data_IF_521519721351
#
_entry.id   IF_521519721351
#
_cell.length_a   1.000
_cell.length_b   1.000
_cell.length_c   1.000
_cell.angle_alpha   90.00
_cell.angle_beta   90.00
_cell.angle_gamma   90.00
#
_symmetry.space_group_name_H-M   'P 1'
#
loop_
_entity.id
_entity.type
_entity.pdbx_description
1 polymer ?
#
# COMPACT_ATOMS: atom_id res chain seq x y z
N UNK A 1 -10.90 10.05 41.62
CA UNK A 1 -11.16 9.02 40.45
C UNK A 1 -10.73 8.12 40.60
N UNK A 2 -11.09 6.60 40.15
CA UNK A 2 -10.83 5.43 40.16
C UNK A 2 -9.89 5.40 38.59
N UNK A 3 -9.00 4.58 38.76
CA UNK A 3 -7.51 4.39 37.75
C UNK A 3 -8.30 4.32 36.31
N UNK A 4 -9.97 3.57 36.38
CA UNK A 4 -10.22 2.72 35.20
C UNK A 4 -11.13 4.21 35.01
N UNK A 5 -11.70 4.93 35.28
CA UNK A 5 -12.29 6.08 35.36
C UNK A 5 -11.19 7.10 34.25
N UNK A 6 -9.72 7.00 35.26
CA UNK A 6 -9.22 8.11 34.07
C UNK A 6 -8.73 7.64 33.32
N UNK A 7 -8.46 6.32 32.94
CA UNK A 7 -8.02 5.47 31.48
C UNK A 7 -9.15 5.55 30.81
N UNK A 8 -10.86 5.62 30.91
CA UNK A 8 -11.84 6.14 30.02
C UNK A 8 -11.75 7.86 29.76
N UNK A 9 -11.06 8.44 30.34
CA UNK A 9 -11.23 9.85 30.27
C UNK A 9 -10.21 10.62 29.22
N UNK A 10 -8.94 9.55 29.22
CA UNK A 10 -8.08 9.62 28.52
C UNK A 10 -8.20 9.21 26.98
N UNK A 11 -8.98 7.71 27.33
CA UNK A 11 -9.05 7.80 25.90
C UNK A 11 -9.97 8.14 24.93
N UNK A 12 -11.17 8.99 26.06
CA UNK A 12 -11.99 9.93 25.61
C UNK A 12 -11.47 10.87 24.43
N UNK A 13 -10.69 11.54 25.71
CA UNK A 13 -9.74 12.84 24.97
C UNK A 13 -9.01 12.86 24.20
N UNK A 14 -8.23 11.04 23.94
CA UNK A 14 -7.61 11.21 22.22
C UNK A 14 -8.43 11.19 21.04
N UNK A 15 -9.14 10.12 21.47
CA UNK A 15 -10.54 10.17 20.50
C UNK A 15 -10.61 11.81 19.98
N UNK A 16 -11.42 12.75 20.89
CA UNK A 16 -11.69 14.31 20.64
C UNK A 16 -10.63 14.65 19.87
N UNK A 17 -9.60 14.53 20.46
CA UNK A 17 -8.05 15.36 19.53
C UNK A 17 -8.02 14.90 18.34
N UNK A 18 -7.67 13.95 18.53
CA UNK A 18 -6.81 12.63 16.84
C UNK A 18 -8.35 12.87 16.04
N UNK A 19 -9.06 12.92 16.69
CA UNK A 19 -10.28 13.07 15.82
C UNK A 19 -10.53 14.20 14.91
N UNK A 20 -10.20 15.65 15.35
CA UNK A 20 -10.15 16.93 14.65
C UNK A 20 -9.38 16.30 13.11
N UNK A 21 -8.55 15.93 12.69
CA UNK A 21 -7.97 15.51 11.67
C UNK A 21 -8.77 14.59 10.89
N UNK A 22 -9.63 13.72 11.25
CA UNK A 22 -10.63 12.83 10.54
C UNK A 22 -11.52 13.42 9.60
N UNK A 23 -11.21 13.10 8.30
CA UNK A 23 -12.70 13.31 7.83
C UNK A 23 -13.88 12.12 7.39
N UNK A 24 -14.71 12.75 6.38
CA UNK A 24 -15.48 11.05 5.75
C UNK A 24 -15.71 11.82 4.44
N UNK A 25 -15.41 10.87 3.17
CA UNK A 25 -15.11 10.98 1.40
C UNK A 25 -16.43 11.04 1.34
N UNK A 26 -17.29 11.49 0.57
CA UNK A 26 -18.56 11.06 -0.34
C UNK A 26 -18.21 10.52 -1.80
N UNK A 27 -17.41 9.51 -1.50
CA UNK A 27 -16.54 9.15 -2.70
C UNK A 27 -17.52 7.47 -2.99
N UNK A 28 -18.34 7.00 -2.15
CA UNK A 28 -18.83 5.55 -2.46
C UNK A 28 -20.47 5.79 -1.97
N UNK A 29 -22.12 5.06 -2.94
CA UNK A 29 -23.13 5.21 -2.24
C UNK A 29 -23.65 4.56 -1.21
N UNK A 30 -23.17 3.34 -1.09
CA UNK A 30 -23.27 2.78 -0.01
C UNK A 30 -22.75 2.76 1.62
N UNK A 31 -21.41 3.56 1.51
CA UNK A 31 -20.73 3.90 2.32
C UNK A 31 -19.52 4.88 2.40
N UNK A 32 -19.55 5.69 3.55
CA UNK A 32 -18.72 6.76 3.27
C UNK A 32 -17.38 6.39 3.49
N UNK A 33 -16.52 6.08 3.12
CA UNK A 33 -15.11 6.12 3.67
C UNK A 33 -14.74 7.12 4.48
N UNK A 34 -13.63 7.16 5.32
CA UNK A 34 -12.83 8.36 5.86
C UNK A 34 -11.19 8.49 5.07
N UNK A 35 -11.31 9.57 5.87
CA UNK A 35 -9.90 10.26 5.20
C UNK A 35 -9.10 11.02 6.64
N UNK A 36 -7.88 10.99 5.93
CA UNK A 36 -6.97 11.50 7.43
C UNK A 36 -6.07 13.12 6.75
N UNK A 37 -6.57 14.07 7.17
CA UNK A 37 -5.84 15.64 6.75
C UNK A 37 -4.27 15.24 7.18
N UNK A 38 -3.71 14.58 6.83
CA UNK A 38 -2.23 14.28 6.57
C UNK A 38 -1.00 14.81 6.40
N UNK A 39 -1.49 16.27 5.97
CA UNK A 39 -0.27 17.21 6.07
C UNK A 39 -0.76 18.47 5.39
N UNK A 40 -0.37 19.43 5.35
CA UNK A 40 -1.44 20.88 5.08
C UNK A 40 -1.45 21.06 3.66
N UNK A 41 -3.31 20.87 3.50
CA UNK A 41 -3.64 20.69 2.10
C UNK A 41 -3.84 18.95 1.89
N UNK A 42 -3.37 18.45 2.36
CA UNK A 42 -3.57 16.82 2.00
C UNK A 42 -4.32 16.22 2.61
N UNK A 43 -5.25 15.53 2.08
CA UNK A 43 -6.36 14.67 2.69
C UNK A 43 -5.92 12.79 2.02
N UNK A 44 -5.49 11.70 2.98
CA UNK A 44 -5.27 10.50 2.37
C UNK A 44 -6.09 9.66 2.95
N UNK A 45 -6.64 8.76 2.04
CA UNK A 45 -8.00 7.72 2.41
C UNK A 45 -7.09 6.44 1.97
N UNK A 46 -8.18 5.43 1.71
CA UNK A 46 -7.92 4.15 1.14
C UNK A 46 -8.41 4.27 -0.15
N UNK A 47 -8.06 3.34 -1.06
CA UNK A 47 -7.96 3.73 -2.72
C UNK A 47 -9.01 2.41 -2.76
N UNK A 48 -8.81 1.63 -2.03
CA UNK A 48 -10.25 0.11 -2.50
C UNK A 48 -11.81 1.04 -1.85
N UNK A 49 -11.72 1.92 -1.20
CA UNK A 49 -13.13 2.27 -0.88
C UNK A 49 -13.51 2.89 -1.24
N UNK A 50 -12.90 3.94 -2.40
CA UNK A 50 -13.44 4.64 -3.76
C UNK A 50 -14.00 4.28 -4.41
N UNK A 51 -15.41 4.11 -4.84
CA UNK A 51 -15.78 3.96 -6.21
C UNK A 51 -15.87 5.15 -7.35
N UNK A 52 -15.76 5.74 -6.76
CA UNK A 52 -15.63 7.29 -7.81
C UNK A 52 -14.56 8.51 -7.67
N UNK A 53 -14.13 8.92 -8.64
CA UNK A 53 -12.76 9.90 -8.78
C UNK A 53 -13.05 11.30 -8.81
N UNK A 54 -14.08 11.48 -9.12
CA UNK A 54 -14.31 12.71 -9.68
C UNK A 54 -15.71 13.45 -8.67
N UNK A 55 -15.90 14.57 -8.38
CA UNK A 55 -16.91 15.72 -7.64
C UNK A 55 -16.91 14.67 -6.06
N UNK A 56 -15.74 14.45 -6.07
CA UNK A 56 -15.46 14.00 -4.52
C UNK A 56 -15.91 15.90 -3.38
N UNK A 57 -16.51 15.28 -2.50
CA UNK A 57 -16.92 16.17 -1.33
C UNK A 57 -16.30 15.54 -0.29
N UNK A 58 -15.26 16.14 1.18
CA UNK A 58 -15.46 15.62 2.13
C UNK A 58 -16.03 15.88 3.13
N UNK A 59 -16.54 15.88 4.41
CA UNK A 59 -16.92 16.50 5.58
C UNK A 59 -16.01 16.24 6.37
N UNK A 60 -16.17 18.19 7.06
CA UNK A 60 -14.42 18.23 7.65
C UNK A 60 -15.30 18.11 9.52
N UNK A 61 -14.45 17.84 10.34
CA UNK A 61 -14.92 18.09 12.11
C UNK A 61 -15.15 18.76 11.82
N UNK A 62 -16.04 20.41 11.76
CA UNK A 62 -16.44 21.32 12.12
C UNK A 62 -18.09 20.73 11.22
N UNK A 63 -18.39 19.97 10.31
CA UNK A 63 -19.80 19.83 9.74
C UNK A 63 -19.23 20.38 8.16
N UNK A 64 -18.61 20.92 7.97
CA UNK A 64 -18.33 21.90 6.65
C UNK A 64 -17.86 20.86 5.50
N UNK A 65 -18.79 21.21 4.40
CA UNK A 65 -18.46 20.42 3.15
C UNK A 65 -17.52 20.98 2.21
N UNK A 66 -16.29 20.26 1.49
CA UNK A 66 -15.78 20.93 0.75
C UNK A 66 -15.33 20.26 -0.36
N UNK A 67 -14.94 20.58 -1.32
CA UNK A 67 -14.70 19.92 -2.75
C UNK A 67 -13.28 19.71 -2.54
N UNK A 68 -12.71 18.35 -2.97
CA UNK A 68 -11.23 17.84 -3.34
C UNK A 68 -11.11 17.28 -4.07
N UNK A 69 -10.18 17.68 -4.69
CA UNK A 69 -9.04 17.19 -6.09
C UNK A 69 -8.04 15.83 -5.96
N UNK A 70 -8.20 14.65 -6.53
CA UNK A 70 -7.49 13.93 -6.89
C UNK A 70 -6.15 14.14 -6.95
N UNK A 71 -5.04 14.56 -6.22
CA UNK A 71 -3.85 13.99 -6.84
C UNK A 71 -2.93 13.13 -7.20
N UNK A 72 -3.40 12.09 -7.11
CA UNK A 72 -3.12 10.66 -7.35
C UNK A 72 -3.53 9.77 -6.76
N UNK A 73 -3.35 8.30 -7.01
CA UNK A 73 -3.49 6.75 -5.83
C UNK A 73 -2.20 5.99 -6.15
N UNK A 74 -2.16 5.05 -5.51
CA UNK A 74 -1.47 3.76 -5.74
C UNK A 74 -2.60 2.55 -5.26
N UNK A 75 -3.45 2.00 -5.99
CA UNK A 75 -3.78 1.14 -5.73
C UNK A 75 -3.04 0.07 -4.95
N UNK A 76 -1.93 -0.23 -5.50
CA UNK A 76 -0.88 -1.16 -4.72
C UNK A 76 -0.88 -1.23 -3.23
N UNK A 77 -0.90 -0.13 -2.94
CA UNK A 77 -0.35 0.21 -1.36
C UNK A 77 -1.76 0.34 -0.18
N UNK A 78 -3.26 0.77 -1.17
CA UNK A 78 -4.26 1.11 -0.88
C UNK A 78 -4.46 2.41 -0.50
N UNK A 79 -3.34 3.52 -1.19
CA UNK A 79 -3.34 4.83 -0.49
C UNK A 79 -3.83 5.43 -1.92
N UNK A 80 -4.95 6.72 -1.85
CA UNK A 80 -5.84 7.62 -2.54
C UNK A 80 -5.33 8.94 -1.40
N UNK A 81 -4.43 10.04 -2.65
CA UNK A 81 -4.57 11.40 -1.82
C UNK A 81 -5.31 12.55 -2.89
N UNK A 82 -5.63 13.40 -2.25
CA UNK A 82 -6.46 14.50 -2.39
C UNK A 82 -6.10 16.12 -2.07
N UNK A 83 -6.21 16.28 -2.61
CA UNK A 83 -5.92 18.35 -3.01
C UNK A 83 -7.34 18.75 -1.92
N UNK A 84 -7.23 19.73 -0.45
CA UNK A 84 -8.10 20.54 -0.67
C UNK A 84 -7.52 21.25 -0.11
N UNK A 85 -8.18 22.73 -0.41
CA UNK A 85 -7.65 24.25 -0.10
C UNK A 85 -7.99 24.65 1.25
N UNK A 86 -7.49 25.25 1.85
CA UNK A 86 -7.54 26.01 3.29
C UNK A 86 -8.75 24.98 4.08
N UNK A 87 -8.24 23.85 4.69
CA UNK A 87 -9.39 23.13 5.43
C UNK A 87 -8.68 24.06 6.99
N UNK A 88 -10.27 24.29 7.29
CA UNK A 88 -10.06 25.03 8.75
C UNK A 88 -9.92 23.86 9.97
N UNK A 89 -9.33 22.63 9.49
CA UNK A 89 -8.81 21.76 10.15
C UNK A 89 -7.97 21.72 10.55
N UNK A 90 -7.29 21.11 11.91
CA UNK A 90 -5.66 20.73 12.20
C UNK A 90 -5.09 19.21 11.50
N UNK A 91 -4.14 19.99 11.20
CA UNK A 91 -3.41 18.36 10.52
C UNK A 91 -2.96 17.30 11.78
N UNK A 92 -2.83 16.28 10.93
CA UNK A 92 -2.62 15.32 12.06
C UNK A 92 -1.26 14.98 12.42
N UNK A 93 -1.39 14.54 14.02
CA UNK A 93 -0.12 14.06 14.36
C UNK A 93 0.45 13.04 14.10
N UNK A 94 1.52 13.02 13.36
CA UNK A 94 2.00 11.53 12.86
C UNK A 94 2.78 10.88 13.55
N UNK A 95 2.57 9.52 13.84
CA UNK A 95 3.60 8.71 14.56
C UNK A 95 4.19 7.58 14.20
N UNK A 96 4.95 7.33 14.76
CA UNK A 96 6.19 6.13 14.14
C UNK A 96 5.93 4.77 14.63
N UNK A 97 5.38 4.27 13.83
CA UNK A 97 5.13 2.63 14.23
C UNK A 97 6.25 1.54 14.17
N UNK A 98 7.45 1.99 14.21
CA UNK A 98 8.41 1.50 14.28
C UNK A 98 8.61 0.52 15.71
N UNK A 99 8.27 1.51 16.87
CA UNK A 99 8.44 1.02 18.38
C UNK A 99 6.79 -0.21 18.73
N UNK A 100 6.23 -0.12 17.68
CA UNK A 100 4.70 -0.72 17.60
C UNK A 100 5.08 -2.56 18.39
N UNK A 101 4.64 -2.64 19.54
CA UNK A 101 4.73 -3.85 19.88
C UNK A 101 3.46 -5.10 20.21
N UNK A 102 3.48 -5.86 19.86
CA UNK A 102 2.04 -6.73 19.78
C UNK A 102 0.99 -6.79 21.02
N UNK A 103 0.32 -5.99 21.51
CA UNK A 103 -0.67 -6.05 23.15
C UNK A 103 -0.75 -4.18 22.93
N UNK A 104 0.02 -3.60 22.55
CA UNK A 104 -0.10 -2.20 22.30
C UNK A 104 -1.71 -1.69 22.22
N UNK A 105 -2.30 -1.01 23.20
CA UNK A 105 -3.23 -0.51 22.37
C UNK A 105 -3.49 0.36 21.68
N UNK A 106 -4.35 0.75 20.73
CA UNK A 106 -4.86 1.47 19.76
C UNK A 106 -6.29 1.42 19.37
N UNK A 107 -6.17 2.50 18.84
CA UNK A 107 -7.98 3.48 18.35
C UNK A 107 -7.88 3.01 16.98
N UNK A 108 -9.22 2.71 16.25
CA UNK A 108 -9.17 3.30 15.12
C UNK A 108 -10.32 4.45 14.89
N UNK A 109 -10.06 5.28 14.20
CA UNK A 109 -11.34 6.42 14.17
C UNK A 109 -11.89 6.42 12.84
N UNK A 110 -12.47 6.99 12.70
CA UNK A 110 -13.46 7.08 11.54
C UNK A 110 -14.26 8.63 11.61
N UNK A 111 -15.07 8.86 10.64
CA UNK A 111 -16.07 9.87 10.94
C UNK A 111 -17.48 9.53 9.69
N UNK A 112 -18.24 9.93 10.34
CA UNK A 112 -19.72 10.03 9.57
C UNK A 112 -19.56 10.78 8.29
N UNK A 113 -21.14 10.38 7.62
CA UNK A 113 -21.13 11.45 6.51
C UNK A 113 -21.74 12.29 7.60
N UNK A 114 -22.84 12.62 8.32
CA UNK A 114 -22.88 13.46 9.27
C UNK A 114 -21.98 14.43 10.11
N UNK A 115 -20.66 14.08 10.01
CA UNK A 115 -19.59 14.59 10.84
C UNK A 115 -19.36 14.20 11.93
N UNK A 116 -19.92 13.12 12.68
CA UNK A 116 -19.81 12.67 13.98
C UNK A 116 -18.74 11.87 13.99
N UNK A 117 -17.35 12.00 15.26
CA UNK A 117 -16.31 11.01 15.17
C UNK A 117 -17.24 9.34 15.67
N UNK A 118 -16.25 8.43 15.06
CA UNK A 118 -16.50 7.22 15.55
C UNK A 118 -15.16 6.77 15.91
N UNK A 119 -14.95 5.68 16.97
CA UNK A 119 -13.99 5.24 17.10
C UNK A 119 -14.25 3.66 17.52
N UNK A 120 -13.07 2.34 17.78
CA UNK A 120 -13.45 1.36 18.34
C UNK A 120 -11.79 1.02 18.76
N UNK A 121 -12.14 0.94 19.46
CA UNK A 121 -10.51 0.51 20.45
C UNK A 121 -10.60 -1.14 20.58
N UNK A 122 -8.43 -2.04 20.28
CA UNK A 122 -8.17 -2.96 20.38
C UNK A 122 -6.94 -2.71 21.14
N UNK A 123 -6.12 -3.87 20.63
CA UNK A 123 -4.81 -4.29 20.51
C UNK A 123 -4.12 -4.94 19.30
N UNK A 124 -2.79 -4.33 18.82
CA UNK A 124 -2.29 -5.16 17.74
C UNK A 124 -1.80 -6.78 18.09
N UNK A 125 -2.59 -7.12 17.32
CA UNK A 125 -2.18 -8.73 17.14
C UNK A 125 -0.99 -9.44 16.38
N UNK A 126 -0.50 -8.45 15.29
CA UNK A 126 0.66 -9.03 14.98
C UNK A 126 1.32 -7.52 14.27
N UNK A 127 2.22 -7.49 14.86
CA UNK A 127 3.29 -6.56 13.96
C UNK A 127 4.69 -7.34 12.96
N UNK A 128 4.98 -7.38 11.40
CA UNK A 128 6.14 -7.80 11.30
C UNK A 128 6.99 -7.07 10.44
N UNK A 129 7.81 -7.08 9.27
CA UNK A 129 8.74 -6.56 8.73
C UNK A 129 7.61 -6.29 7.30
N UNK A 130 8.81 -5.53 5.93
CA UNK A 130 8.40 -5.19 5.50
C UNK A 130 7.07 -6.50 4.61
N UNK A 131 6.16 -6.23 3.39
CA UNK A 131 5.78 -7.30 2.85
C UNK A 131 5.23 -6.59 1.51
N UNK A 132 4.70 -7.70 1.38
CA UNK A 132 3.52 -7.36 -0.35
C UNK A 132 2.51 -6.93 0.03
N UNK A 133 1.50 -6.39 -0.62
CA UNK A 133 0.11 -6.74 -0.90
C UNK A 133 -0.25 -7.61 -2.25
N UNK A 134 -1.19 -8.18 -2.36
CA UNK A 134 -1.68 -8.65 -3.38
C UNK A 134 -1.59 -7.94 -4.80
N UNK A 135 -1.75 -6.69 -4.82
CA UNK A 135 -1.26 -5.96 -6.28
C UNK A 135 0.26 -5.49 -6.36
N UNK A 136 0.93 -6.61 -5.44
CA UNK A 136 2.33 -6.36 -5.65
C UNK A 136 2.92 -4.91 -5.10
N UNK A 137 1.92 -4.22 -4.08
CA UNK A 137 2.68 -2.80 -3.32
C UNK A 137 3.74 -3.05 -2.32
N UNK A 138 4.85 -2.49 -2.42
CA UNK A 138 5.57 -2.89 -1.10
C UNK A 138 5.47 -2.27 0.28
N UNK A 139 4.97 -2.30 0.78
CA UNK A 139 4.50 -1.88 2.52
C UNK A 139 4.87 -2.28 3.11
N UNK A 140 5.81 -0.93 3.95
CA UNK A 140 7.20 -0.95 4.56
C UNK A 140 7.07 -1.60 6.25
N UNK A 141 5.77 -2.01 6.82
CA UNK A 141 5.85 -2.85 7.68
C UNK A 141 3.84 -3.49 8.05
N UNK A 142 4.17 -5.26 8.12
CA UNK A 142 2.88 -5.50 8.80
C UNK A 142 2.39 -5.16 10.01
N UNK A 143 1.14 -4.56 9.90
CA UNK A 143 0.30 -4.31 11.01
C UNK A 143 -0.77 -4.39 11.00
N UNK A 144 -1.89 -5.55 11.81
CA UNK A 144 -2.85 -6.04 12.48
C UNK A 144 -3.23 -5.93 13.56
N UNK A 145 -4.16 -4.81 13.48
CA UNK A 145 -5.01 -4.65 15.11
C UNK A 145 -6.02 -5.75 15.30
N UNK A 146 -6.36 -6.11 16.78
CA UNK A 146 -7.45 -7.09 16.64
C UNK A 146 -8.61 -6.12 17.02
N UNK A 147 -9.24 -5.65 15.91
CA UNK A 147 -10.05 -4.55 16.09
C UNK A 147 -11.15 -4.76 14.83
N UNK A 148 -12.71 -4.65 15.32
CA UNK A 148 -13.06 -4.94 13.96
C UNK A 148 -13.59 -3.45 13.37
N UNK A 149 -13.30 -3.91 12.07
CA UNK A 149 -13.42 -2.71 11.50
C UNK A 149 -14.96 -2.58 10.67
N UNK A 150 -15.76 -1.59 10.80
CA UNK A 150 -17.51 -1.23 10.86
C UNK A 150 -17.15 -0.51 9.70
N UNK A 151 -18.57 -0.54 8.47
CA UNK A 151 -18.53 0.31 7.41
C UNK A 151 -17.78 1.90 7.40
N UNK A 152 -17.13 2.44 7.04
CA UNK A 152 -16.90 4.00 7.09
C UNK A 152 -15.58 4.06 7.28
N UNK A 153 -14.80 2.48 8.20
CA UNK A 153 -13.60 2.93 8.69
C UNK A 153 -12.46 2.51 7.57
N UNK A 154 -12.21 2.13 6.74
CA UNK A 154 -11.36 2.58 5.68
C UNK A 154 -11.23 3.95 5.35
N UNK A 155 -9.60 4.13 5.25
CA UNK A 155 -9.14 5.27 5.00
C UNK A 155 -9.31 5.99 6.43
N UNK A 156 -9.59 5.49 7.33
CA UNK A 156 -9.63 6.12 8.92
C UNK A 156 -8.27 6.57 9.56
N UNK A 157 -7.88 6.53 10.53
CA UNK A 157 -6.72 6.24 11.64
C UNK A 157 -6.62 5.29 12.11
N UNK A 158 -5.40 4.90 11.94
CA UNK A 158 -5.18 4.05 13.83
C UNK A 158 -4.23 4.85 14.48
N UNK A 159 -4.58 4.90 15.50
CA UNK A 159 -3.86 5.79 16.58
C UNK A 159 -3.09 5.33 17.80
N UNK A 160 -2.43 5.29 18.41
CA UNK A 160 -1.86 5.03 19.77
C UNK A 160 -2.29 5.68 20.69
N UNK A 161 -1.67 5.02 21.71
CA UNK A 161 -2.11 5.53 23.02
C UNK A 161 -1.72 6.97 23.26
N UNK A 162 -1.06 7.54 22.40
CA UNK A 162 -0.57 9.02 23.26
C UNK A 162 -0.98 9.79 21.88
N UNK A 163 -2.25 9.36 21.18
CA UNK A 163 -2.87 10.43 20.25
C UNK A 163 -2.39 10.59 18.88
N UNK A 164 -1.14 9.65 18.34
CA UNK A 164 -0.24 9.79 17.02
C UNK A 164 -1.21 9.25 16.36
N UNK A 165 -1.16 9.48 15.33
CA UNK A 165 -1.75 8.23 13.96
C UNK A 165 -0.83 7.92 13.60
N UNK A 166 -0.27 6.56 13.82
CA UNK A 166 0.53 5.44 13.21
C UNK A 166 0.47 4.38 11.94
N UNK A 167 -1.24 4.97 11.41
CA UNK A 167 -1.45 4.86 10.03
C UNK A 167 -2.57 4.72 9.53
N UNK A 168 -3.12 4.54 8.63
CA UNK A 168 -4.39 4.21 7.49
C UNK A 168 -5.23 3.00 7.96
N UNK A 169 -5.91 2.75 8.46
CA UNK A 169 -7.24 1.69 8.69
C UNK A 169 -7.81 1.41 7.02
N UNK A 170 -7.46 -0.34 6.71
CA UNK A 170 -7.83 -0.88 5.45
C UNK A 170 -8.51 -2.18 5.77
N UNK A 171 -9.37 -2.76 5.01
CA UNK A 171 -9.40 -3.77 4.79
C UNK A 171 -8.49 -5.06 4.33
N UNK A 172 -8.17 -5.98 4.79
CA UNK A 172 -7.36 -7.23 4.39
C UNK A 172 -8.68 -8.43 3.85
N UNK A 173 -8.26 -9.40 3.35
CA UNK A 173 -8.57 -10.39 2.92
C UNK A 173 -9.49 -11.25 3.89
N UNK A 174 -10.75 -11.36 3.55
CA UNK A 174 -12.02 -12.15 4.64
C UNK A 174 -12.20 -10.99 5.39
N UNK A 175 -12.37 -9.07 5.28
CA UNK A 175 -12.81 -8.37 6.30
C UNK A 175 -11.63 -8.35 7.46
N UNK A 176 -10.21 -8.82 6.94
CA UNK A 176 -9.82 -8.74 8.72
C UNK A 176 -9.20 -6.96 8.61
N UNK A 177 -9.10 -6.22 9.98
CA UNK A 177 -8.58 -4.83 10.10
C UNK A 177 -6.98 -5.22 9.68
N UNK A 178 -6.55 -4.49 8.64
CA UNK A 178 -5.30 -4.28 8.76
C UNK A 178 -4.86 -2.23 8.30
N UNK A 179 -3.72 -1.92 8.78
CA UNK A 179 -2.93 -0.59 9.20
C UNK A 179 -1.88 -0.50 7.81
N UNK A 180 -2.23 0.42 6.77
CA UNK A 180 -0.89 0.58 6.13
C UNK A 180 -0.52 1.49 6.72
N UNK A 181 1.18 1.45 7.56
CA UNK A 181 2.01 2.45 7.88
C UNK A 181 2.34 3.65 7.67
N UNK A 182 2.63 4.93 8.71
CA UNK A 182 2.55 6.20 8.10
C UNK A 182 3.75 6.33 7.37
N UNK A 183 4.80 5.14 7.43
CA UNK A 183 6.05 5.60 6.45
C UNK A 183 5.73 5.24 4.83
N UNK A 184 4.74 4.08 4.84
CA UNK A 184 4.47 3.88 3.18
C UNK A 184 3.99 4.82 2.99
N UNK A 185 2.42 5.38 3.55
CA UNK A 185 1.92 6.71 3.53
C UNK A 185 2.99 7.85 3.05
N UNK A 186 3.75 8.12 3.97
CA UNK A 186 4.62 9.21 3.36
C UNK A 186 5.46 9.38 1.97
N UNK A 187 5.99 8.07 1.91
CA UNK A 187 6.18 7.90 0.53
C UNK A 187 5.47 8.33 -0.67
N UNK A 188 4.34 7.54 -0.89
CA UNK A 188 3.05 7.38 -1.85
C UNK A 188 3.45 8.65 -1.84
N UNK A 189 2.82 10.12 -0.70
CA UNK A 189 2.57 11.28 -0.60
C UNK A 189 3.51 11.84 -1.64
N UNK A 190 5.30 11.81 -1.28
CA UNK A 190 6.12 12.65 -1.34
C UNK A 190 6.21 11.90 -3.03
N UNK A 191 6.13 10.56 -3.82
CA UNK A 191 5.80 10.04 -4.99
C UNK A 191 4.99 10.97 -5.49
N UNK A 192 3.34 10.83 -5.48
CA UNK A 192 2.65 11.63 -5.69
C UNK A 192 2.33 13.31 -5.90
N UNK A 193 3.11 13.81 -5.47
CA UNK A 193 3.26 14.97 -4.76
C UNK A 193 4.51 15.48 -6.05
N UNK A 194 5.71 15.03 -6.10
CA UNK A 194 6.45 15.29 -6.94
C UNK A 194 6.56 15.02 -8.16
N UNK A 195 5.99 13.88 -8.13
CA UNK A 195 6.23 13.24 -10.12
C UNK A 195 4.69 13.04 -10.29
N UNK A 196 3.64 13.25 -9.98
CA UNK A 196 1.63 13.57 -10.19
C UNK A 196 1.51 11.99 -10.61
N UNK A 197 2.78 10.94 -10.29
CA UNK A 197 1.81 9.58 -10.16
C UNK A 197 3.32 8.70 -9.86
N UNK A 198 2.48 6.97 -9.49
CA UNK A 198 4.05 6.26 -8.91
C UNK A 198 4.53 5.46 -10.11
N UNK A 199 5.64 5.99 -10.64
CA UNK A 199 6.25 5.36 -11.45
C UNK A 199 6.52 3.53 -11.06
N UNK A 200 6.07 2.82 -12.09
CA UNK A 200 6.18 1.25 -11.72
C UNK A 200 7.02 0.92 -12.98
N UNK A 201 8.54 -0.44 -12.68
CA UNK A 201 8.88 -0.68 -13.33
C UNK A 201 8.22 -1.69 -14.53
N UNK A 202 8.72 -2.32 -15.58
CA UNK A 202 8.39 -2.71 -16.87
C UNK A 202 9.07 -3.43 -17.63
N UNK A 203 8.83 -4.66 -17.92
CA UNK A 203 9.88 -5.10 -18.83
C UNK A 203 9.46 -5.70 -20.05
N UNK A 204 7.72 -5.84 -20.47
CA UNK A 204 7.07 -5.84 -21.43
C UNK A 204 6.86 -7.58 -21.58
N UNK A 205 6.82 -7.99 -20.67
CA UNK A 205 6.41 -9.76 -20.77
C UNK A 205 5.16 -10.11 -19.97
N UNK A 206 4.82 -11.00 -20.36
CA UNK A 206 3.42 -11.84 -19.97
C UNK A 206 4.30 -12.71 -19.47
N UNK A 207 3.81 -13.65 -18.29
CA UNK A 207 4.50 -14.73 -17.46
C UNK A 207 3.66 -15.28 -16.83
N UNK A 208 4.01 -16.69 -16.47
CA UNK A 208 3.05 -17.85 -15.94
C UNK A 208 4.04 -18.51 -14.96
N UNK A 209 3.88 -18.68 -13.50
CA UNK A 209 4.82 -19.53 -12.73
C UNK A 209 4.84 -21.11 -13.37
N UNK A 210 6.14 -21.66 -12.79
CA UNK A 210 6.37 -22.78 -13.69
C UNK A 210 7.12 -23.85 -12.92
N UNK A 211 6.77 -25.54 -12.69
CA UNK A 211 7.77 -26.06 -11.89
C UNK A 211 8.95 -26.30 -13.12
N UNK A 212 10.01 -26.38 -12.21
CA UNK A 212 11.35 -26.94 -13.19
C UNK A 212 11.24 -28.81 -12.52
N UNK A 213 11.63 -28.92 -14.01
CA UNK A 213 11.94 -30.76 -13.34
C UNK A 213 13.55 -31.20 -12.97
N UNK A 214 13.12 -31.79 -11.99
CA UNK A 214 14.09 -32.45 -11.55
C UNK A 214 15.87 -32.48 -11.65
N UNK A 215 15.55 -32.96 -13.03
CA UNK A 215 16.54 -33.28 -14.05
C UNK A 215 17.09 -32.05 -13.87
N UNK A 216 16.60 -30.79 -14.75
CA UNK A 216 16.96 -30.01 -14.75
C UNK A 216 17.77 -29.19 -13.91
N UNK A 217 16.73 -29.20 -12.54
CA UNK A 217 17.28 -28.43 -11.08
C UNK A 217 18.66 -28.96 -10.97
N UNK A 218 18.94 -30.69 -10.76
CA UNK A 218 19.86 -30.78 -10.87
C UNK A 218 21.38 -30.61 -11.90
N UNK A 219 21.06 -30.62 -13.11
CA UNK A 219 22.09 -30.29 -14.39
C UNK A 219 22.47 -28.94 -13.98
N UNK A 220 21.81 -27.74 -13.65
CA UNK A 220 22.10 -26.32 -13.70
C UNK A 220 22.25 -26.07 -12.01
N UNK A 221 22.06 -27.04 -11.28
CA UNK A 221 22.51 -26.85 -9.49
C UNK A 221 21.60 -25.30 -9.16
N UNK A 222 20.64 -25.78 -9.77
CA UNK A 222 19.68 -24.56 -9.48
C UNK A 222 18.67 -25.37 -7.85
N UNK A 223 18.61 -23.91 -7.07
CA UNK A 223 18.67 -23.67 -5.40
C UNK A 223 17.01 -24.02 -5.59
N UNK A 224 16.00 -23.62 -6.37
CA UNK A 224 14.67 -23.38 -6.52
C UNK A 224 14.05 -24.51 -7.12
N UNK A 225 12.73 -25.18 -6.81
CA UNK A 225 11.70 -25.89 -7.24
C UNK A 225 10.79 -25.11 -8.47
N UNK A 226 10.73 -23.86 -9.13
CA UNK A 226 10.03 -23.13 -9.68
C UNK A 226 10.93 -22.27 -9.96
N UNK A 227 10.37 -21.56 -11.54
CA UNK A 227 10.91 -20.33 -12.06
C UNK A 227 9.32 -19.83 -12.79
N UNK A 228 9.44 -18.38 -13.57
CA UNK A 228 8.49 -17.56 -14.17
C UNK A 228 8.77 -17.90 -15.84
N UNK A 229 7.75 -18.78 -16.49
CA UNK A 229 8.09 -18.92 -17.61
C UNK A 229 7.34 -17.81 -18.59
N UNK A 230 7.83 -17.12 -19.90
CA UNK A 230 7.89 -16.27 -20.16
C UNK A 230 6.81 -17.03 -21.39
N UNK A 231 5.35 -16.41 -21.39
CA UNK A 231 4.56 -16.83 -22.52
C UNK A 231 4.31 -15.46 -23.43
N UNK A 232 4.73 -14.23 -23.41
CA UNK A 232 4.70 -13.15 -24.20
C UNK A 232 5.63 -12.16 -24.27
N UNK A 233 6.24 -12.02 -25.08
CA UNK A 233 7.12 -10.70 -25.49
C UNK A 233 6.87 -9.87 -25.99
N UNK A 234 6.40 -8.44 -25.61
CA UNK A 234 5.65 -6.77 -26.37
C UNK A 234 7.00 -6.91 -27.47
N UNK A 235 6.53 -6.48 -28.25
CA UNK A 235 7.58 -5.67 -29.86
C UNK A 235 8.23 -4.14 -28.49
N UNK A 236 9.35 -4.01 -29.16
CA UNK A 236 9.89 -3.03 -28.75
C UNK A 236 10.28 -2.69 -27.37
N UNK A 237 9.86 -4.03 -26.27
CA UNK A 237 10.07 -4.28 -24.91
C UNK A 237 11.36 -3.69 -24.41
N UNK A 238 12.22 -3.81 -23.22
CA UNK A 238 13.02 -3.74 -22.58
C UNK A 238 13.69 -5.22 -22.65
N UNK A 239 12.56 -6.17 -22.67
CA UNK A 239 12.75 -7.44 -22.71
C UNK A 239 12.64 -7.92 -23.93
N UNK A 240 12.24 -7.75 -25.07
CA UNK A 240 12.81 -7.53 -26.62
C UNK A 240 14.04 -7.09 -26.79
N UNK A 241 14.71 -6.34 -26.33
CA UNK A 241 15.24 -5.77 -26.15
C UNK A 241 16.80 -6.39 -26.14
N UNK A 242 16.67 -6.96 -24.73
CA UNK A 242 17.52 -7.71 -23.91
C UNK A 242 17.65 -9.20 -24.37
N UNK A 243 16.84 -9.48 -25.32
CA UNK A 243 17.17 -11.21 -26.34
C UNK A 243 16.14 -12.00 -25.46
N UNK A 244 15.01 -11.58 -24.40
CA UNK A 244 13.97 -12.43 -24.44
C UNK A 244 13.35 -12.97 -25.24
N UNK A 245 13.59 -14.71 -24.82
CA UNK A 245 12.10 -15.35 -25.88
C UNK A 245 11.32 -15.97 -25.13
N UNK A 246 10.27 -16.16 -26.25
CA UNK A 246 8.89 -16.96 -25.87
C UNK A 246 9.87 -18.25 -25.56
N UNK A 247 9.41 -18.75 -23.53
CA UNK A 247 9.31 -20.18 -23.29
C UNK A 247 10.93 -19.97 -22.48
N UNK A 248 11.42 -19.13 -22.58
CA UNK A 248 12.38 -18.54 -21.57
C UNK A 248 12.07 -18.95 -20.31
N UNK A 249 12.48 -19.41 -19.08
CA UNK A 249 12.19 -19.61 -17.76
C UNK A 249 13.20 -18.34 -16.85
N UNK A 250 12.73 -17.17 -16.74
CA UNK A 250 13.20 -16.90 -15.50
C UNK A 250 13.53 -17.38 -14.30
N UNK A 251 14.67 -17.43 -13.76
CA UNK A 251 15.00 -18.09 -12.04
C UNK A 251 15.65 -17.19 -11.39
N UNK A 252 16.38 -16.07 -11.76
CA UNK A 252 16.51 -15.15 -10.77
C UNK A 252 16.44 -13.55 -11.27
N UNK A 253 16.69 -12.49 -10.92
CA UNK A 253 16.49 -11.26 -11.10
C UNK A 253 17.20 -9.98 -9.71
N UNK A 254 18.17 -9.70 -10.58
CA UNK A 254 19.50 -8.84 -9.38
C UNK A 254 19.91 -9.98 -8.52
N UNK A 255 20.24 -10.97 -8.78
CA UNK A 255 20.45 -11.87 -7.39
C UNK A 255 19.19 -12.73 -6.77
N UNK A 256 17.99 -12.01 -6.78
CA UNK A 256 16.63 -12.71 -6.32
C UNK A 256 16.55 -13.98 -6.82
N UNK A 257 16.27 -14.68 -6.18
CA UNK A 257 15.33 -15.97 -6.87
C UNK A 257 14.02 -15.65 -7.12
N UNK A 258 13.58 -16.40 -8.07
CA UNK A 258 12.12 -16.21 -8.47
C UNK A 258 11.65 -17.28 -8.82
N UNK A 259 10.43 -17.44 -8.42
CA UNK A 259 9.75 -18.68 -8.31
C UNK A 259 8.37 -18.63 -8.83
N UNK A 260 7.65 -17.36 -8.60
CA UNK A 260 6.66 -16.99 -8.72
C UNK A 260 6.27 -15.29 -9.72
N UNK A 261 4.97 -15.19 -10.04
CA UNK A 261 5.27 -14.12 -11.09
C UNK A 261 4.95 -12.38 -10.14
N UNK A 262 4.36 -12.61 -8.77
CA UNK A 262 4.66 -12.34 -7.60
C UNK A 262 6.16 -11.31 -7.17
N UNK A 263 7.06 -12.56 -7.13
CA UNK A 263 8.62 -11.91 -6.81
C UNK A 263 8.83 -10.93 -8.39
N UNK A 264 8.56 -11.06 -9.16
CA UNK A 264 8.91 -10.23 -10.35
C UNK A 264 8.31 -8.73 -10.00
N UNK A 265 6.72 -9.13 -10.00
CA UNK A 265 6.31 -7.75 -9.92
C UNK A 265 6.01 -6.92 -8.64
N UNK A 266 7.11 -7.61 -7.37
CA UNK A 266 6.81 -7.29 -6.52
C UNK A 266 8.60 -6.42 -6.57
N UNK A 267 9.56 -6.75 -7.04
CA UNK A 267 10.86 -6.54 -7.74
C UNK A 267 11.02 -4.87 -8.79
N UNK A 268 9.60 -4.79 -9.52
CA UNK A 268 9.17 -3.60 -10.30
C UNK A 268 8.16 -2.96 -9.92
N UNK A 269 8.02 -3.17 -8.71
CA UNK A 269 6.85 -2.27 -8.07
C UNK A 269 7.53 -1.55 -7.45
N UNK A 270 9.28 -1.60 -7.25
CA UNK A 270 10.07 -0.35 -6.39
C UNK A 270 10.25 0.31 -7.64
N UNK A 271 9.51 1.66 -7.31
CA UNK A 271 9.86 2.37 -8.58
C UNK A 271 11.31 3.16 -8.35
N UNK A 272 12.41 2.72 -7.59
CA UNK A 272 13.83 3.34 -7.82
C UNK A 272 14.83 2.39 -8.55
N UNK A 273 13.76 1.25 -9.15
CA UNK A 273 14.32 0.36 -10.04
C UNK A 273 14.33 0.89 -11.64
N UNK A 274 13.20 1.52 -11.57
CA UNK A 274 12.69 2.46 -12.94
C UNK A 274 14.08 3.01 -13.82
N UNK A 275 14.83 2.65 -14.90
CA UNK A 275 16.02 3.23 -15.48
C UNK A 275 17.09 2.63 -14.98
N UNK A 276 17.64 1.53 -14.35
CA UNK A 276 18.32 1.08 -13.44
C UNK A 276 18.77 -0.13 -14.41
N UNK A 277 20.12 -0.74 -14.61
CA UNK A 277 20.12 -1.80 -15.16
C UNK A 277 20.24 -2.57 -14.41
N UNK A 278 19.57 -4.45 -14.66
CA UNK A 278 19.45 -5.42 -13.69
C UNK A 278 20.08 -6.54 -14.16
N UNK A 279 20.52 -7.59 -13.75
CA UNK A 279 20.66 -8.74 -14.17
C UNK A 279 19.71 -9.71 -13.76
N UNK A 280 19.62 -10.06 -15.38
CA UNK A 280 18.46 -11.65 -15.02
C UNK A 280 19.35 -12.91 -15.43
N UNK A 281 18.95 -14.06 -14.67
CA UNK A 281 19.32 -15.05 -15.23
C UNK A 281 17.65 -16.02 -15.55
N UNK A 282 18.24 -16.40 -16.57
CA UNK A 282 17.44 -17.68 -17.55
C UNK A 282 17.83 -18.66 -18.08
N UNK A 283 16.64 -19.71 -17.68
CA UNK A 283 16.93 -21.11 -18.82
C UNK A 283 16.31 -21.25 -20.04
N UNK A 284 17.14 -21.48 -20.96
CA UNK A 284 16.29 -21.54 -22.62
C UNK A 284 17.44 -22.72 -23.20
N UNK A 285 16.37 -23.75 -23.60
CA UNK A 285 17.12 -25.13 -24.27
C UNK A 285 17.58 -25.70 -23.19
N UNK A 286 17.39 -25.78 -21.80
CA UNK A 286 18.55 -26.66 -20.74
C UNK A 286 19.42 -25.91 -20.15
N UNK A 287 19.82 -24.79 -21.06
CA UNK A 287 21.00 -23.90 -20.70
C UNK A 287 20.87 -22.67 -19.80
N UNK A 288 21.51 -22.28 -18.85
CA UNK A 288 21.69 -21.10 -17.86
C UNK A 288 22.51 -20.06 -18.77
N UNK A 289 21.33 -18.60 -18.95
CA UNK A 289 21.98 -18.01 -19.43
C UNK A 289 21.86 -16.72 -18.61
N UNK A 290 22.91 -15.56 -18.73
CA UNK A 290 22.84 -14.21 -18.13
C UNK A 290 22.26 -13.04 -18.78
N UNK A 291 20.98 -12.63 -18.85
CA UNK A 291 20.92 -11.44 -19.63
C UNK A 291 20.69 -9.99 -18.58
N UNK A 292 21.53 -8.87 -19.01
CA UNK A 292 21.08 -7.45 -18.79
C UNK A 292 20.29 -7.23 -19.43
N UNK A 293 19.32 -6.38 -19.14
CA UNK A 293 18.20 -4.91 -19.42
C UNK A 293 18.32 -4.14 -18.49
N UNK A 294 17.87 -2.67 -18.92
CA UNK A 294 17.02 -1.76 -18.22
C UNK A 294 15.44 -1.94 -18.32
N UNK A 295 15.32 -1.60 -16.75
CA UNK A 295 13.91 -1.31 -16.04
C UNK A 295 13.22 -0.43 -17.43
N UNK A 296 12.27 -0.19 -17.65
CA UNK A 296 11.65 0.69 -18.55
C UNK A 296 10.59 1.07 -17.35
N UNK A 297 9.86 2.49 -17.51
CA UNK A 297 8.63 2.90 -16.71
C UNK A 297 7.04 1.78 -17.93
N UNK A 298 6.44 1.89 -16.67
CA UNK A 298 5.19 1.09 -17.19
C UNK A 298 4.24 2.59 -17.94
N UNK A 299 3.79 2.14 -19.74
CA UNK A 299 3.46 3.05 -20.43
C UNK A 299 1.96 3.23 -19.25
N UNK A 300 1.49 4.71 -19.50
CA UNK A 300 0.13 5.01 -19.23
C UNK A 300 -0.73 4.21 -20.26
N UNK A 301 -1.67 3.37 -19.54
CA UNK A 301 -3.16 3.23 -20.76
C UNK A 301 -3.94 4.31 -21.05
#
# INVERSE_FOLDING_TARGET
MSSLQALSNNIAEIVEQSGKAIVSLNANRRFTPSGIHWQEGIIVTSDESLKRHDDITVTLANGERKTVSLLGRDPSTDVAVFKIDNPEIPVATIGNAANLKVGNLVLALARSSEGDIRAAMGAISVVSGKWQSMSGGNIDQFIRPDISLYPGFSGGALVDALGNIIGMNTTGRRGTALTIPASTINRVIEQLVTQGRIPRGYLGLGMQPVRLPDNLKSSLNLTSNSGVIVVNVEPNSAAENAGILLGDVLISFDGSIVGDTNDVLGLLNDSSRVGKSVQLQIVRGGELIELNLTITERPLM
#
